data_IF_131741475108
#
_entry.id   IF_131741475108
#
_cell.length_a   1.000
_cell.length_b   1.000
_cell.length_c   1.000
_cell.angle_alpha   90.00
_cell.angle_beta   90.00
_cell.angle_gamma   90.00
#
_symmetry.space_group_name_H-M   'P 1'
#
loop_
_entity.id
_entity.type
_entity.pdbx_description
1 polymer ?
#
# COMPACT_ATOMS: atom_id res chain seq x y z
N UNK A 1 -3.70 -18.20 -6.10
CA UNK A 1 -3.29 -16.96 -5.83
C UNK A 1 -1.45 -17.23 -5.27
N UNK A 2 -0.40 -16.32 -5.17
CA UNK A 2 0.48 -16.52 -4.55
C UNK A 2 0.71 -15.50 -3.97
N UNK A 3 1.24 -15.71 -3.15
CA UNK A 3 1.82 -14.64 -1.99
C UNK A 3 3.21 -15.18 -1.07
N UNK A 4 3.54 -13.85 -0.36
CA UNK A 4 4.74 -14.47 0.72
C UNK A 4 4.12 -14.06 2.11
N UNK A 5 3.78 -14.89 2.82
CA UNK A 5 3.95 -14.35 4.22
C UNK A 5 5.40 -14.59 5.49
N UNK A 6 5.32 -13.29 6.00
CA UNK A 6 6.26 -13.19 6.83
C UNK A 6 5.74 -12.83 8.31
N UNK A 7 6.28 -13.86 9.30
CA UNK A 7 5.73 -13.31 10.77
C UNK A 7 7.43 -13.66 11.79
N UNK A 8 7.16 -13.51 12.92
CA UNK A 8 8.48 -13.95 13.62
C UNK A 8 8.02 -15.29 14.26
N UNK A 9 8.38 -16.49 14.21
CA UNK A 9 8.05 -17.43 15.52
C UNK A 9 7.91 -17.29 16.51
N UNK A 10 7.66 -17.99 17.39
CA UNK A 10 7.78 -18.27 18.99
C UNK A 10 7.02 -17.56 19.73
N UNK A 11 5.96 -16.63 19.80
CA UNK A 11 5.14 -15.50 20.37
C UNK A 11 3.69 -16.32 20.28
N UNK A 12 3.25 -16.97 21.17
CA UNK A 12 1.58 -17.78 21.13
C UNK A 12 0.44 -16.26 21.02
N UNK A 13 1.38 -15.38 20.89
CA UNK A 13 0.15 -14.14 21.37
C UNK A 13 -0.50 -13.99 19.90
N UNK A 14 -2.02 -13.72 20.12
CA UNK A 14 -2.19 -12.75 18.20
C UNK A 14 -1.89 -11.88 18.24
N UNK A 15 -1.71 -11.44 16.90
CA UNK A 15 -1.24 -10.15 16.80
C UNK A 15 -1.09 -9.89 15.23
N UNK A 16 -1.35 -8.65 15.02
CA UNK A 16 -2.07 -7.68 14.00
C UNK A 16 -1.68 -8.38 12.98
N UNK A 17 -2.41 -8.38 12.14
CA UNK A 17 -1.87 -8.82 10.37
C UNK A 17 -1.81 -7.25 9.94
N UNK A 18 -0.82 -7.56 8.29
CA UNK A 18 -1.03 -6.70 7.92
C UNK A 18 -0.98 -6.82 6.02
N UNK A 19 -1.97 -6.54 5.38
CA UNK A 19 -1.67 -6.97 3.90
C UNK A 19 -0.45 -5.80 2.99
N UNK A 20 0.13 -6.18 2.29
CA UNK A 20 1.08 -5.53 1.43
C UNK A 20 1.02 -5.87 -0.28
N UNK A 21 0.83 -4.61 -0.57
CA UNK A 21 0.91 -4.74 -1.97
C UNK A 21 1.69 -3.98 -2.55
N UNK A 22 2.51 -4.13 -3.50
CA UNK A 22 3.22 -4.20 -4.38
C UNK A 22 3.17 -3.31 -5.35
N UNK A 23 4.15 -2.33 -5.79
CA UNK A 23 4.52 -1.45 -7.28
C UNK A 23 4.03 -1.66 -8.26
N UNK A 24 4.02 -1.10 -9.31
CA UNK A 24 3.57 -1.74 -10.71
C UNK A 24 4.81 -2.40 -11.39
N UNK A 25 5.75 -2.91 -10.84
CA UNK A 25 6.72 -3.93 -11.28
C UNK A 25 6.08 -5.16 -11.08
N UNK A 26 5.38 -5.87 -9.67
CA UNK A 26 4.68 -6.90 -9.57
C UNK A 26 5.37 -7.28 -8.08
N UNK A 27 4.37 -8.54 -7.65
CA UNK A 27 5.12 -9.07 -6.19
C UNK A 27 6.85 -9.44 -6.48
N UNK A 28 7.58 -7.89 -6.54
CA UNK A 28 9.23 -8.20 -6.45
C UNK A 28 9.58 -8.73 -5.13
N UNK A 29 10.82 -8.62 -5.00
CA UNK A 29 12.01 -9.04 -3.36
C UNK A 29 11.25 -7.68 -2.48
N UNK A 30 11.29 -6.58 -3.44
CA UNK A 30 10.69 -5.12 -2.97
C UNK A 30 9.25 -5.12 -1.79
N UNK A 31 8.50 -5.85 -2.65
CA UNK A 31 7.03 -5.67 -1.27
C UNK A 31 7.33 -7.21 -0.72
N UNK A 32 8.21 -7.78 -0.91
CA UNK A 32 8.48 -9.22 0.12
C UNK A 32 9.49 -9.11 1.13
N UNK A 33 10.32 -7.60 1.01
CA UNK A 33 11.05 -7.03 1.81
C UNK A 33 10.40 -6.29 3.01
N UNK A 34 9.29 -5.54 2.49
CA UNK A 34 8.56 -4.74 3.31
C UNK A 34 7.85 -5.40 3.89
N UNK A 35 7.33 -6.91 3.74
CA UNK A 35 6.72 -8.01 4.29
C UNK A 35 7.61 -8.20 5.78
N UNK A 36 8.89 -8.60 5.39
CA UNK A 36 10.05 -8.58 6.46
C UNK A 36 10.42 -7.86 7.42
N UNK A 37 9.78 -6.69 7.08
CA UNK A 37 10.23 -5.37 7.81
C UNK A 37 8.90 -5.38 8.77
N UNK A 38 7.77 -5.42 8.79
CA UNK A 38 6.35 -5.72 9.19
C UNK A 38 6.36 -6.88 10.25
N UNK A 39 7.17 -7.55 9.56
CA UNK A 39 7.33 -9.01 10.78
C UNK A 39 8.39 -9.08 11.86
N UNK A 40 8.95 -7.55 11.32
CA UNK A 40 10.32 -7.54 12.43
C UNK A 40 9.73 -6.53 13.76
N UNK A 41 8.65 -5.96 13.07
CA UNK A 41 7.58 -5.03 14.13
C UNK A 41 6.38 -5.79 15.03
N UNK A 42 6.74 -7.26 14.43
CA UNK A 42 5.76 -7.80 15.37
C UNK A 42 4.24 -8.42 14.45
N UNK A 43 4.03 -7.97 13.24
CA UNK A 43 3.01 -8.21 12.76
C UNK A 43 3.19 -9.96 12.16
N UNK A 44 1.91 -9.87 11.59
CA UNK A 44 2.04 -10.99 10.29
C UNK A 44 1.44 -10.32 8.93
N UNK A 45 2.51 -10.37 8.30
CA UNK A 45 2.40 -10.11 7.52
C UNK A 45 2.24 -11.11 5.67
N UNK A 46 0.99 -10.45 4.77
CA UNK A 46 0.96 -10.86 3.50
C UNK A 46 1.12 -10.09 2.44
N UNK A 47 2.82 -10.41 1.80
CA UNK A 47 2.31 -9.47 0.38
C UNK A 47 1.76 -10.02 -0.84
N UNK A 48 0.92 -9.44 -1.25
CA UNK A 48 0.14 -10.03 -2.32
C UNK A 48 0.53 -9.70 -3.44
N UNK A 49 -0.05 -10.93 -4.45
CA UNK A 49 0.77 -10.74 -5.61
C UNK A 49 -1.06 -10.37 -6.39
N UNK A 50 -1.03 -9.30 -6.78
CA UNK A 50 -2.13 -8.43 -7.28
C UNK A 50 -2.54 -9.08 -8.96
N UNK A 51 -1.46 -9.18 -9.42
CA UNK A 51 -1.35 -9.71 -11.16
C UNK A 51 -1.44 -10.90 -11.51
N UNK A 52 -1.65 -12.17 -10.11
CA UNK A 52 -1.38 -13.50 -10.82
C UNK A 52 -0.39 -13.99 -11.22
N UNK A 53 0.08 -15.22 -10.97
CA UNK A 53 0.73 -16.39 -11.39
C UNK A 53 2.19 -15.96 -11.18
N UNK A 54 2.19 -15.28 -10.07
CA UNK A 54 3.81 -14.59 -10.06
C UNK A 54 4.50 -13.75 -11.17
N UNK A 55 3.29 -13.03 -11.72
CA UNK A 55 3.72 -12.16 -12.93
C UNK A 55 4.61 -10.68 -12.61
N UNK A 56 5.35 -10.47 -12.94
CA UNK A 56 6.72 -9.25 -12.56
C UNK A 56 6.71 -8.60 -14.35
N UNK A 57 6.50 -6.97 -14.00
CA UNK A 57 7.26 -6.64 -15.26
C UNK A 57 8.62 -6.21 -15.22
N UNK A 58 9.54 -6.57 -16.36
CA UNK A 58 10.90 -5.61 -16.60
C UNK A 58 11.26 -4.53 -17.32
N UNK A 59 9.61 -4.18 -17.61
CA UNK A 59 10.04 -2.90 -18.65
C UNK A 59 8.77 -2.36 -18.32
N UNK A 60 8.72 -0.63 -18.26
CA UNK A 60 7.40 -0.02 -17.91
C UNK A 60 6.07 -0.27 -18.46
N UNK A 61 6.41 -0.79 -20.07
CA UNK A 61 5.24 -0.68 -21.13
C UNK A 61 4.07 -2.20 -20.29
N UNK A 62 4.88 -3.06 -19.96
CA UNK A 62 4.29 -4.10 -19.14
C UNK A 62 3.50 -3.90 -18.47
N UNK A 63 4.67 -2.93 -17.42
CA UNK A 63 4.19 -2.32 -15.78
C UNK A 63 2.44 -1.74 -15.95
N UNK A 64 2.72 -0.90 -16.51
CA UNK A 64 1.82 0.02 -17.14
C UNK A 64 0.66 -0.97 -17.72
N UNK A 65 0.60 -1.78 -18.73
CA UNK A 65 -0.10 -2.82 -18.62
C UNK A 65 -0.98 -3.62 -17.75
N UNK A 66 0.23 -4.06 -17.48
CA UNK A 66 -0.74 -5.05 -15.99
C UNK A 66 -1.25 -4.30 -14.72
N UNK A 67 -0.83 -3.30 -14.36
CA UNK A 67 -1.50 -2.34 -13.42
C UNK A 67 -2.79 -1.64 -13.99
N UNK A 68 -2.76 -1.59 -15.25
CA UNK A 68 -3.60 -0.71 -15.85
C UNK A 68 -5.26 -1.81 -15.89
N UNK A 69 -4.69 -3.08 -16.07
CA UNK A 69 -5.48 -4.16 -16.32
C UNK A 69 -6.25 -4.77 -15.30
N UNK A 70 -5.25 -4.29 -13.35
CA UNK A 70 -6.03 -4.81 -12.50
C UNK A 70 -7.36 -3.21 -12.18
N UNK A 71 -6.27 -2.12 -12.24
CA UNK A 71 -7.32 -0.86 -12.05
C UNK A 71 -9.02 -0.73 -12.85
N UNK A 72 -8.74 -1.49 -14.13
CA UNK A 72 -9.82 -1.16 -15.26
C UNK A 72 -10.81 -2.71 -14.51
N UNK A 73 -10.22 -3.69 -13.94
CA UNK A 73 -11.17 -4.75 -13.37
C UNK A 73 -10.99 -4.94 -12.13
N UNK A 74 -12.04 -3.71 -10.82
CA UNK A 74 -11.60 -3.43 -10.10
C UNK A 74 -12.47 -4.41 -9.33
N UNK A 75 -13.74 -5.88 -9.28
CA UNK A 75 -13.89 -6.50 -9.10
C UNK A 75 -13.27 -7.59 -9.18
N UNK A 76 -12.37 -8.22 -10.07
CA UNK A 76 -11.14 -8.92 -9.64
C UNK A 76 -9.77 -8.62 -8.91
N UNK A 77 -9.74 -7.51 -8.79
CA UNK A 77 -8.66 -6.72 -7.88
C UNK A 77 -9.84 -7.11 -6.50
N UNK A 78 -10.42 -6.44 -6.25
CA UNK A 78 -11.04 -7.37 -4.53
C UNK A 78 -11.35 -8.43 -4.09
N UNK A 79 -11.73 -9.17 -5.05
CA UNK A 79 -11.82 -10.71 -5.13
C UNK A 79 -10.20 -11.56 -4.40
N UNK A 80 -9.22 -11.02 -5.97
CA UNK A 80 -7.83 -11.25 -5.17
C UNK A 80 -7.07 -10.72 -3.42
N UNK A 81 -7.76 -9.86 -2.99
CA UNK A 81 -7.57 -8.71 -2.44
C UNK A 81 -8.39 -9.56 -0.88
N UNK A 82 -9.77 -9.45 -1.16
CA UNK A 82 -10.38 -10.56 -0.28
C UNK A 82 -9.83 -12.17 -0.12
N UNK A 83 -9.49 -12.24 -0.99
CA UNK A 83 -9.05 -13.90 -1.26
C UNK A 83 -7.61 -14.17 -0.29
N UNK A 84 -6.68 -12.59 0.42
CA UNK A 84 -6.01 -12.80 0.78
C UNK A 84 -5.74 -12.33 2.47
N UNK A 85 -6.94 -11.43 2.46
CA UNK A 85 -7.64 -11.26 3.33
C UNK A 85 -8.05 -12.11 4.28
N UNK A 86 -8.89 -12.98 3.76
CA UNK A 86 -9.67 -14.17 4.67
C UNK A 86 -8.05 -15.10 4.60
N UNK A 87 -7.16 -15.04 4.36
CA UNK A 87 -5.91 -16.04 4.00
C UNK A 87 -5.30 -15.83 5.41
N UNK A 88 -4.73 -14.16 5.40
CA UNK A 88 -4.49 -13.26 6.72
C UNK A 88 -5.19 -13.85 7.99
N UNK A 89 -6.34 -13.64 8.10
CA UNK A 89 -7.30 -13.83 9.34
C UNK A 89 -7.53 -15.58 10.04
N UNK A 90 -7.30 -16.17 8.66
CA UNK A 90 -7.31 -17.71 8.98
C UNK A 90 -5.78 -17.57 9.99
N UNK A 91 -4.67 -17.25 9.33
CA UNK A 91 -3.67 -17.27 10.38
C UNK A 91 -3.72 -17.27 11.86
N UNK A 92 -3.52 -18.37 12.46
CA UNK A 92 -3.47 -18.76 13.86
C UNK A 92 -2.83 -17.78 14.75
N UNK A 93 -1.97 -17.27 14.01
CA UNK A 93 -0.97 -16.05 14.87
C UNK A 93 -1.54 -14.76 15.09
N UNK A 94 -2.85 -14.61 13.73
CA UNK A 94 -3.48 -13.41 13.69
C UNK A 94 -4.45 -13.22 14.23
N UNK A 95 -4.46 -11.77 15.04
CA UNK A 95 -5.87 -11.41 15.33
C UNK A 95 -6.65 -10.73 14.17
N UNK A 96 -7.79 -11.72 14.06
CA UNK A 96 -8.52 -11.05 13.04
C UNK A 96 -9.40 -9.71 12.98
N UNK A 97 -9.25 -9.13 14.17
CA UNK A 97 -10.17 -8.06 14.50
C UNK A 97 -9.06 -6.72 14.37
N UNK A 98 -7.92 -6.90 13.93
CA UNK A 98 -6.75 -6.18 13.76
C UNK A 98 -6.28 -6.18 12.41
N UNK A 99 -6.22 -5.36 10.74
CA UNK A 99 -6.06 -5.89 10.36
C UNK A 99 -5.88 -4.91 9.35
N UNK A 100 -4.30 -4.67 8.99
CA UNK A 100 -4.26 -2.94 7.97
C UNK A 100 -3.35 -3.35 6.95
N UNK A 101 -3.35 -2.51 6.21
CA UNK A 101 -2.73 -2.84 4.89
C UNK A 101 -2.04 -1.85 4.08
N UNK A 102 -0.81 -1.91 3.75
CA UNK A 102 -0.26 -0.90 2.99
C UNK A 102 0.34 -1.32 1.60
N UNK A 103 0.51 0.09 0.70
CA UNK A 103 0.37 -0.39 -0.78
C UNK A 103 1.55 0.73 -0.90
N UNK A 104 2.55 0.00 -2.11
CA UNK A 104 3.23 1.38 -2.97
C UNK A 104 3.23 1.47 -4.45
N UNK A 105 3.33 2.90 -4.34
CA UNK A 105 3.09 3.39 -6.01
C UNK A 105 1.42 2.70 -6.41
N UNK A 106 1.59 1.96 -7.45
CA UNK A 106 0.00 1.09 -7.39
C UNK A 106 -0.59 0.44 -6.66
N UNK A 107 0.28 -0.04 -5.83
CA UNK A 107 -0.31 -0.85 -4.43
C UNK A 107 -0.90 -0.08 -3.65
N UNK A 108 -0.54 1.46 -3.65
CA UNK A 108 -0.95 2.53 -2.53
C UNK A 108 -2.59 2.89 -2.95
N UNK A 109 -2.66 2.71 -4.35
CA UNK A 109 -3.66 3.13 -4.71
C UNK A 109 -5.08 2.09 -4.81
N UNK A 110 -4.69 0.67 -4.98
CA UNK A 110 -5.24 -0.30 -4.39
C UNK A 110 -5.81 -0.45 -2.76
N UNK A 111 -4.95 -0.27 -1.99
CA UNK A 111 -5.56 -0.53 -1.18
C UNK A 111 -6.73 0.52 -0.39
N UNK A 112 -5.84 1.64 -0.64
CA UNK A 112 -7.13 3.01 -0.48
C UNK A 112 -8.31 2.63 -1.56
N UNK A 113 -8.58 2.29 -2.65
CA UNK A 113 -9.18 1.85 -2.87
C UNK A 113 -10.15 0.40 -2.09
N UNK A 114 -9.47 -0.37 -1.65
CA UNK A 114 -10.35 -1.33 -1.33
C UNK A 114 -10.38 -0.81 0.39
N UNK A 115 -10.41 -0.13 0.78
CA UNK A 115 -10.73 0.69 2.17
C UNK A 115 -11.91 1.40 1.79
N UNK A 116 -11.97 2.20 0.80
CA UNK A 116 -13.26 3.16 0.11
C UNK A 116 -14.28 1.99 -0.09
N UNK A 117 -14.25 0.90 -0.95
CA UNK A 117 -14.73 -0.14 -1.07
C UNK A 117 -15.72 -0.92 0.18
N UNK A 118 -15.22 -0.70 1.56
CA UNK A 118 -15.53 -0.99 2.73
C UNK A 118 -14.93 -2.36 2.80
N UNK A 119 -13.64 -2.48 2.54
CA UNK A 119 -12.81 -3.61 3.02
C UNK A 119 -13.35 -3.77 4.27
N UNK A 120 -12.90 -4.61 5.32
CA UNK A 120 -12.95 -4.87 6.70
C UNK A 120 -11.20 -4.80 6.95
N UNK A 121 -11.22 -3.10 7.34
CA UNK A 121 -9.23 -3.19 7.61
C UNK A 121 -9.33 -2.26 8.33
N UNK A 122 -8.33 -1.91 9.50
CA UNK A 122 -8.47 -1.04 10.54
C UNK A 122 -7.75 -0.40 10.71
N UNK A 123 -6.94 -0.11 9.61
CA UNK A 123 -5.76 0.93 9.19
C UNK A 123 -5.32 0.82 7.58
N UNK A 124 -5.25 2.31 6.93
CA UNK A 124 -4.31 1.72 5.48
C UNK A 124 -2.96 2.71 5.52
N UNK A 125 -2.34 2.40 4.85
CA UNK A 125 -0.75 3.53 4.96
C UNK A 125 -0.52 3.08 3.11
N UNK A 126 -0.87 4.37 2.77
CA UNK A 126 -0.25 4.46 0.64
C UNK A 126 1.12 5.12 1.11
N UNK A 127 2.12 4.67 0.21
CA UNK A 127 2.95 5.22 0.02
C UNK A 127 3.36 5.58 -1.52
N UNK A 128 4.28 6.88 -1.92
CA UNK A 128 4.14 7.14 -3.17
C UNK A 128 2.70 6.99 -4.11
N UNK A 129 1.56 7.14 -4.07
CA UNK A 129 0.47 6.67 -4.43
C UNK A 129 -0.57 7.76 -5.61
N UNK A 130 -0.72 7.29 -6.53
CA UNK A 130 -1.51 8.26 -6.89
C UNK A 130 -2.78 8.13 -5.97
N UNK A 131 -3.57 9.40 -5.91
CA UNK A 131 -5.07 9.63 -4.76
C UNK A 131 -6.01 9.73 -5.81
N UNK A 132 -6.08 9.50 -7.70
CA UNK A 132 -7.01 9.88 -8.12
C UNK A 132 -7.90 8.58 -7.90
N UNK A 133 -8.49 7.80 -7.61
CA UNK A 133 -8.53 6.71 -7.26
C UNK A 133 -10.06 5.88 -8.04
N UNK A 134 -10.16 4.50 -9.02
CA UNK A 134 -11.20 4.29 -9.43
C UNK A 134 -12.48 4.09 -8.34
N UNK A 135 -12.25 4.18 -7.08
CA UNK A 135 -13.96 4.30 -6.25
C UNK A 135 -12.89 5.26 -5.14
N UNK A 136 -13.49 6.42 -5.35
CA UNK A 136 -13.14 7.35 -3.90
C UNK A 136 -13.66 7.71 -2.99
N UNK A 137 -13.28 8.28 -1.79
CA UNK A 137 -14.24 8.23 -0.45
C UNK A 137 -15.37 8.65 -0.68
N UNK A 138 -16.43 7.81 0.24
CA UNK A 138 -18.29 8.85 0.29
C UNK A 138 -18.23 8.83 1.96
N UNK A 139 -18.77 9.38 2.39
CA UNK A 139 -19.52 9.93 3.47
C UNK A 139 -20.11 8.71 3.78
N UNK A 140 -20.16 7.92 4.75
CA UNK A 140 -21.11 6.73 5.21
C UNK A 140 -20.78 5.51 4.79
N UNK A 141 -19.46 5.38 4.00
CA UNK A 141 -18.71 3.97 3.11
C UNK A 141 -17.37 3.92 3.66
N UNK A 142 -17.01 4.85 3.39
CA UNK A 142 -15.00 4.47 4.33
C UNK A 142 -15.06 4.69 5.74
N UNK A 143 -14.83 3.79 6.46
CA UNK A 143 -14.77 3.49 7.99
C UNK A 143 -13.39 3.64 8.10
N UNK A 144 -12.19 3.07 7.09
CA UNK A 144 -11.19 2.78 7.56
C UNK A 144 -9.96 4.14 7.75
N UNK A 145 -9.64 4.01 8.76
CA UNK A 145 -8.23 5.87 8.87
C UNK A 145 -6.89 5.39 7.72
N UNK A 146 -7.23 6.44 6.93
CA UNK A 146 -6.18 6.26 5.59
C UNK A 146 -4.30 7.62 6.18
N UNK A 147 -3.68 6.92 6.10
CA UNK A 147 -2.25 7.56 5.97
C UNK A 147 -1.67 7.61 4.39
N UNK A 148 -1.52 9.07 4.18
CA UNK A 148 -0.97 8.85 2.63
C UNK A 148 0.85 9.63 2.69
N UNK A 149 1.41 8.93 2.19
CA UNK A 149 2.58 9.57 2.69
C UNK A 149 3.40 9.50 1.00
N UNK A 150 3.14 10.61 0.44
CA UNK A 150 3.94 11.67 -1.14
C UNK A 150 5.02 12.15 -1.13
N UNK A 151 5.54 11.97 -2.15
CA UNK A 151 6.83 12.66 -2.53
C UNK A 151 6.14 14.27 -3.02
N UNK A 152 6.90 15.51 -2.51
CA UNK A 152 6.33 16.51 -2.57
C UNK A 152 6.52 17.11 -3.75
N UNK A 153 7.71 16.38 -4.58
CA UNK A 153 8.23 16.87 -5.91
C UNK A 153 7.86 15.42 -6.94
N UNK A 154 6.75 14.37 -6.24
CA UNK A 154 6.44 13.63 -7.21
C UNK A 154 5.37 14.18 -8.61
N UNK A 155 6.09 13.79 -9.71
CA UNK A 155 5.09 14.27 -10.74
C UNK A 155 3.96 13.47 -11.36
N UNK A 156 3.62 12.57 -10.74
CA UNK A 156 2.69 11.69 -11.15
C UNK A 156 1.43 11.93 -10.02
N UNK A 157 1.37 12.62 -9.24
CA UNK A 157 0.44 12.85 -8.19
C UNK A 157 -0.06 14.80 -9.01
N UNK A 158 -0.82 15.21 -9.29
CA UNK A 158 -0.98 16.60 -9.39
C UNK A 158 -1.53 17.45 -8.64
N UNK A 159 -1.40 18.47 -7.97
CA UNK A 159 -1.86 19.33 -6.97
C UNK A 159 -3.54 18.92 -7.24
N UNK A 160 -3.95 19.17 -8.67
CA UNK A 160 -5.87 19.32 -8.36
C UNK A 160 -6.28 17.97 -7.78
N UNK A 161 -5.02 16.34 -8.13
CA UNK A 161 -5.83 15.52 -7.29
C UNK A 161 -5.56 15.30 -5.87
N UNK A 162 -4.75 15.96 -5.47
CA UNK A 162 -4.08 15.79 -3.75
C UNK A 162 -5.43 16.99 -3.27
N UNK A 163 -5.74 17.80 -3.52
CA UNK A 163 -6.94 18.40 -3.07
C UNK A 163 -8.04 18.52 -3.04
N UNK A 164 -8.19 17.63 -4.36
CA UNK A 164 -9.64 16.63 -4.81
C UNK A 164 -9.95 15.24 -3.53
N UNK A 165 -8.91 14.81 -3.70
CA UNK A 165 -8.86 13.69 -2.24
C UNK A 165 -8.67 13.85 -1.08
N UNK A 166 -8.38 14.94 -0.75
CA UNK A 166 -8.32 16.03 0.78
C UNK A 166 -9.75 16.63 1.18
N UNK A 167 -10.34 16.77 0.17
CA UNK A 167 -11.73 17.41 0.32
C UNK A 167 -13.03 16.80 0.18
N UNK A 168 -12.68 15.47 -0.38
CA UNK A 168 -13.32 13.78 -0.07
C UNK A 168 -13.22 13.52 1.27
N UNK A 169 -12.08 13.44 1.43
CA UNK A 169 -11.68 12.61 2.74
C UNK A 169 -12.35 13.41 3.77
N UNK A 170 -12.76 14.99 4.13
CA UNK A 170 -13.03 15.74 4.86
C UNK A 170 -14.41 15.14 4.83
N UNK A 171 -15.16 14.88 3.80
CA UNK A 171 -16.30 14.94 3.56
C UNK A 171 -16.86 13.63 4.20
N UNK A 172 -15.96 12.74 3.48
CA UNK A 172 -16.24 11.43 4.44
C UNK A 172 -16.08 11.29 5.91
N UNK A 173 -15.32 11.88 6.37
CA UNK A 173 -15.26 12.09 8.21
C UNK A 173 -14.79 11.22 8.82
N UNK A 174 -13.73 10.77 7.81
CA UNK A 174 -13.11 9.57 8.83
C UNK A 174 -11.49 9.98 8.79
N UNK A 175 -11.10 9.80 9.68
CA UNK A 175 -9.63 10.34 10.24
C UNK A 175 -8.15 9.95 9.20
N UNK A 176 -8.02 11.07 8.67
CA UNK A 176 -6.63 10.64 7.95
C UNK A 176 -5.48 11.91 7.89
N UNK A 177 -4.02 11.28 7.78
CA UNK A 177 -2.89 11.59 7.74
C UNK A 177 -2.32 12.34 6.20
N UNK A 178 -2.50 12.83 5.60
CA UNK A 178 -1.65 12.97 4.49
C UNK A 178 0.07 14.37 4.26
N UNK A 179 0.57 13.65 4.11
CA UNK A 179 1.98 14.42 4.15
C UNK A 179 3.05 14.03 3.20
N UNK A 180 3.11 15.38 2.56
CA UNK A 180 4.21 15.79 1.12
C UNK A 180 5.78 15.44 1.71
N UNK A 181 6.73 14.72 1.31
CA UNK A 181 7.86 14.71 1.95
C UNK A 181 8.92 15.58 0.71
N UNK A 182 9.70 16.64 1.23
CA UNK A 182 10.10 17.70 0.43
C UNK A 182 11.54 16.77 0.01
N UNK A 183 11.38 17.50 -1.50
CA UNK A 183 13.00 16.97 -1.84
C UNK A 183 12.42 15.09 -2.67
N UNK A 184 11.48 14.88 -1.89
CA UNK A 184 10.82 13.16 -2.49
C UNK A 184 10.08 13.02 -3.83
N UNK A 185 10.37 12.33 -4.77
CA UNK A 185 9.90 11.72 -6.08
C UNK A 185 9.25 10.85 -5.91
N UNK A 186 8.75 10.21 -6.80
CA UNK A 186 8.24 9.09 -7.17
C UNK A 186 9.21 7.64 -6.55
N UNK A 187 8.46 6.34 -6.13
CA UNK A 187 9.28 5.20 -5.58
C UNK A 187 10.26 5.88 -4.36
N UNK A 188 9.93 6.80 -3.43
CA UNK A 188 10.91 7.25 -2.63
C UNK A 188 11.72 6.15 -1.80
N UNK A 189 10.27 5.18 -1.12
CA UNK A 189 10.81 3.96 -0.81
C UNK A 189 11.53 2.51 -1.04
N UNK A 190 12.06 2.71 -2.24
CA UNK A 190 12.75 1.74 -3.16
C UNK A 190 13.67 1.88 -3.51
N UNK A 191 14.45 1.36 -2.74
CA UNK A 191 16.73 1.67 -2.64
C UNK A 191 16.68 1.40 -4.48
N UNK A 192 16.32 -0.15 -5.34
CA UNK A 192 16.35 0.42 -6.38
C UNK A 192 15.39 1.29 -7.43
N UNK A 193 14.99 1.99 -6.76
CA UNK A 193 14.36 3.47 -8.01
C UNK A 193 15.35 4.11 -8.68
N UNK A 194 16.80 4.44 -8.09
CA UNK A 194 17.74 5.14 -8.85
C UNK A 194 17.80 4.57 -10.13
N UNK A 195 18.37 3.28 -10.43
CA UNK A 195 18.44 2.21 -11.07
C UNK A 195 17.36 2.49 -12.30
N UNK A 196 16.25 2.07 -11.91
CA UNK A 196 15.17 2.09 -12.55
C UNK A 196 14.61 3.47 -13.36
N UNK A 197 14.76 4.39 -12.54
CA UNK A 197 14.51 5.53 -12.90
C UNK A 197 15.61 6.09 -14.45
N UNK A 198 17.00 5.66 -14.09
CA UNK A 198 18.31 6.10 -14.74
C UNK A 198 17.60 5.04 -16.13
N UNK A 199 17.93 3.47 -15.90
CA UNK A 199 17.09 2.85 -16.87
C UNK A 199 16.28 3.37 -17.96
N UNK A 200 15.03 3.58 -17.43
CA UNK A 200 13.92 4.00 -18.17
C UNK A 200 13.47 5.25 -18.29
N UNK A 201 14.40 6.19 -18.13
CA UNK A 201 14.35 7.76 -17.97
C UNK A 201 13.15 8.26 -17.55
N UNK A 202 12.61 7.23 -16.03
CA UNK A 202 11.04 7.82 -15.39
C UNK A 202 11.74 8.45 -14.28
N UNK A 203 11.47 9.19 -13.66
CA UNK A 203 11.11 10.33 -12.64
C UNK A 203 11.09 9.17 -10.90
N UNK A 204 12.18 8.57 -11.17
CA UNK A 204 12.43 7.74 -9.70
C UNK A 204 13.44 8.16 -9.45
N UNK A 205 13.40 7.97 -7.76
CA UNK A 205 14.51 7.40 -7.06
C UNK A 205 14.04 7.65 -5.39
N UNK A 206 15.36 6.73 -5.14
CA UNK A 206 14.69 6.88 -3.77
C UNK A 206 15.39 7.75 -2.86
N UNK A 207 14.84 8.46 -1.63
CA UNK A 207 15.16 8.68 -0.60
C UNK A 207 14.89 8.67 0.71
N UNK A 208 16.27 8.25 0.90
CA UNK A 208 16.40 7.56 2.60
C UNK A 208 15.84 8.53 3.70
N UNK A 209 15.65 9.51 3.62
CA UNK A 209 15.12 10.20 4.81
C UNK A 209 13.70 10.19 4.94
N UNK A 210 13.06 10.17 3.80
CA UNK A 210 11.91 10.35 3.44
C UNK A 210 11.26 9.04 3.62
N UNK A 211 11.94 7.50 3.27
CA UNK A 211 12.14 6.52 3.51
C UNK A 211 11.88 5.99 5.19
N UNK A 212 12.48 6.47 5.80
CA UNK A 212 12.43 6.52 7.32
C UNK A 212 11.64 7.09 7.97
N UNK A 213 11.23 8.42 7.78
CA UNK A 213 10.37 8.91 7.88
C UNK A 213 8.69 8.52 8.09
N UNK A 214 8.58 8.28 6.42
CA UNK A 214 7.58 7.38 6.27
C UNK A 214 7.01 6.26 6.56
N UNK A 215 8.17 5.55 7.12
CA UNK A 215 8.17 4.16 7.72
C UNK A 215 8.10 4.63 9.16
N UNK A 216 8.37 5.60 9.72
CA UNK A 216 7.80 6.03 11.54
C UNK A 216 6.69 6.52 11.23
N UNK A 217 5.97 7.47 10.41
CA UNK A 217 4.61 7.66 10.33
C UNK A 217 3.93 6.40 10.11
N UNK A 218 4.07 5.63 9.60
CA UNK A 218 2.99 4.46 9.60
C UNK A 218 3.06 3.28 10.68
N UNK A 219 4.39 3.65 11.42
CA UNK A 219 4.36 2.83 12.71
C UNK A 219 3.43 3.43 13.76
N UNK A 220 3.57 4.61 14.11
CA UNK A 220 3.15 5.58 14.74
C UNK A 220 1.64 5.62 14.69
N UNK A 221 1.11 5.72 13.07
CA UNK A 221 -0.52 5.17 12.94
C UNK A 221 -0.90 4.02 12.80
N UNK A 222 -0.25 2.95 12.62
CA UNK A 222 -0.85 1.33 13.28
C UNK A 222 -0.61 1.17 14.60
N UNK A 223 0.42 1.56 15.76
CA UNK A 223 0.01 1.82 16.90
C UNK A 223 -1.15 2.00 17.37
N UNK A 224 -1.67 3.21 16.75
CA UNK A 224 -3.23 3.89 16.84
C UNK A 224 -4.17 2.95 16.58
N UNK A 225 -4.37 2.49 15.85
CA UNK A 225 -5.30 2.00 15.24
C UNK A 225 -5.54 0.30 15.51
N UNK A 226 -3.99 -0.49 15.16
CA UNK A 226 -4.05 -1.63 15.13
C UNK A 226 -3.62 -2.69 17.07
N UNK A 227 -3.00 -1.61 17.73
CA UNK A 227 -2.84 -2.17 19.28
C UNK A 227 -4.25 -1.99 20.09
#
# INVERSE_FOLDING_TARGET
MNGFIAYKPGEEKSKPGVLVVHEWWGHNEHARNKAKALAELGYVAIAIDMYGEGKQAAHPDDAGKFAGMVMQNIDGAKARFESALTQLKANKNVNPEKIGAIGFCFGGSVVMTMANMGMDLDAVAAFHSGVALPVMPKKGKLHTPILVCNGAEDPFVKEEQKVTFKEMMDESGVEYKYIDYPGAVHAFTNPGADEMGKKFNLPLAYNKEADEQSWNEMKMFFEKFLN
#
